data_IF_540502252885
#
_entry.id   IF_540502252885
#
_cell.length_a   1.000
_cell.length_b   1.000
_cell.length_c   1.000
_cell.angle_alpha   90.00
_cell.angle_beta   90.00
_cell.angle_gamma   90.00
#
_symmetry.space_group_name_H-M   'P 1'
#
loop_
_entity.id
_entity.type
_entity.pdbx_description
1 polymer ?
#
# COMPACT_ATOMS: atom_id res chain seq x y z
N UNK A 1 0.79 -58.32 -10.77
CA UNK A 1 1.30 -57.86 -11.77
C UNK A 1 1.86 -56.67 -11.72
N UNK A 2 3.88 -56.31 -11.77
CA UNK A 2 4.14 -55.05 -11.86
C UNK A 2 4.61 -54.34 -13.17
N UNK A 3 3.62 -53.21 -13.60
CA UNK A 3 3.92 -52.39 -14.65
C UNK A 3 5.33 -51.73 -14.58
N UNK A 4 6.54 -51.60 -15.57
CA UNK A 4 7.32 -51.23 -15.83
C UNK A 4 7.36 -49.93 -16.23
N UNK A 5 7.47 -48.93 -16.42
CA UNK A 5 7.44 -47.34 -16.97
C UNK A 5 8.18 -47.68 -17.70
N UNK A 6 7.86 -46.99 -19.04
CA UNK A 6 8.13 -47.06 -20.47
C UNK A 6 9.66 -46.57 -20.57
N UNK A 7 10.67 -47.08 -21.38
CA UNK A 7 11.90 -46.16 -21.59
C UNK A 7 11.97 -45.28 -22.31
N UNK A 8 12.48 -44.15 -21.90
CA UNK A 8 12.89 -43.14 -22.19
C UNK A 8 14.06 -43.11 -23.94
N UNK A 9 13.56 -43.25 -24.72
CA UNK A 9 14.56 -43.10 -26.03
C UNK A 9 15.33 -42.50 -26.48
N UNK A 10 16.31 -41.51 -26.18
CA UNK A 10 16.86 -40.88 -26.49
C UNK A 10 17.73 -40.51 -27.81
N UNK A 11 17.13 -39.75 -28.69
CA UNK A 11 17.32 -39.58 -29.95
C UNK A 11 18.62 -39.01 -30.49
N UNK A 12 19.63 -39.59 -31.52
CA UNK A 12 20.74 -38.87 -31.87
C UNK A 12 20.85 -37.99 -32.25
N UNK A 13 21.88 -36.87 -31.62
CA UNK A 13 22.74 -35.44 -32.10
C UNK A 13 22.48 -35.15 -33.60
N UNK A 14 22.74 -35.63 -34.40
CA UNK A 14 22.90 -35.95 -35.74
C UNK A 14 21.41 -35.41 -36.18
N UNK A 15 20.07 -35.54 -35.71
CA UNK A 15 18.55 -35.14 -35.95
C UNK A 15 18.72 -33.72 -35.13
N UNK A 16 19.50 -32.97 -34.55
CA UNK A 16 19.08 -31.76 -34.17
C UNK A 16 19.30 -30.74 -34.90
N UNK A 17 18.39 -30.13 -35.88
CA UNK A 17 19.19 -29.33 -36.99
C UNK A 17 18.54 -27.76 -36.73
N UNK A 18 19.00 -27.56 -35.27
CA UNK A 18 18.27 -26.12 -34.47
C UNK A 18 19.16 -25.15 -35.05
N UNK A 19 19.20 -24.44 -35.90
CA UNK A 19 19.75 -23.51 -36.02
C UNK A 19 19.91 -22.07 -35.28
N UNK A 20 20.93 -21.78 -35.04
CA UNK A 20 21.25 -20.66 -34.08
C UNK A 20 20.26 -19.52 -34.76
N UNK A 21 19.79 -19.08 -35.54
CA UNK A 21 18.48 -18.61 -35.77
C UNK A 21 17.28 -18.66 -35.17
N UNK A 22 17.43 -19.98 -35.28
CA UNK A 22 16.26 -20.66 -34.46
C UNK A 22 16.07 -20.36 -32.71
N UNK A 23 16.78 -20.47 -32.14
CA UNK A 23 17.39 -20.34 -31.20
C UNK A 23 17.40 -18.83 -30.37
N UNK A 24 17.65 -17.87 -31.05
CA UNK A 24 17.79 -16.50 -31.45
C UNK A 24 16.47 -16.13 -31.00
N UNK A 25 15.33 -16.65 -32.15
CA UNK A 25 14.21 -16.63 -32.44
C UNK A 25 13.25 -16.91 -31.07
N UNK A 26 13.65 -17.75 -30.23
CA UNK A 26 12.70 -18.14 -29.14
C UNK A 26 12.80 -16.95 -28.00
N UNK A 27 11.65 -16.75 -27.94
CA UNK A 27 11.50 -15.55 -26.67
C UNK A 27 11.98 -16.47 -25.34
N UNK A 28 12.83 -15.48 -25.09
CA UNK A 28 13.42 -15.84 -23.52
C UNK A 28 12.50 -16.02 -22.76
N UNK A 29 12.36 -17.15 -21.88
CA UNK A 29 11.41 -17.21 -20.54
C UNK A 29 11.69 -16.44 -19.04
N UNK A 30 12.46 -15.56 -19.59
CA UNK A 30 13.73 -14.82 -18.69
C UNK A 30 14.01 -13.70 -19.08
N UNK A 31 12.92 -12.76 -20.01
CA UNK A 31 12.99 -11.67 -20.90
C UNK A 31 12.60 -10.54 -20.21
N UNK A 32 13.35 -9.15 -20.58
CA UNK A 32 13.20 -8.21 -20.18
C UNK A 32 11.95 -7.32 -20.31
N UNK A 33 10.86 -7.90 -20.41
CA UNK A 33 9.68 -7.44 -20.06
C UNK A 33 9.00 -7.28 -18.70
N UNK A 34 9.20 -8.29 -17.76
CA UNK A 34 9.26 -7.61 -16.48
C UNK A 34 9.25 -6.38 -15.77
N UNK A 35 10.40 -5.97 -16.54
CA UNK A 35 11.41 -4.72 -16.02
C UNK A 35 10.33 -3.33 -17.13
N UNK A 36 9.97 -4.03 -18.08
CA UNK A 36 8.86 -2.94 -18.47
C UNK A 36 7.79 -2.55 -18.29
N UNK A 37 6.95 -3.56 -17.71
CA UNK A 37 5.86 -3.99 -17.34
C UNK A 37 5.91 -3.21 -15.60
N UNK A 38 6.96 -3.25 -14.69
CA UNK A 38 6.86 -2.57 -13.78
C UNK A 38 6.72 -1.09 -13.75
N UNK A 39 7.52 -0.35 -14.89
CA UNK A 39 8.08 1.15 -14.98
C UNK A 39 6.72 1.09 -15.84
N UNK A 40 5.77 0.42 -16.35
CA UNK A 40 4.69 1.03 -16.88
C UNK A 40 3.70 1.15 -15.97
N UNK A 41 3.65 0.69 -14.87
CA UNK A 41 3.17 1.18 -13.66
C UNK A 41 2.90 2.64 -12.77
N UNK A 42 3.88 3.09 -13.34
CA UNK A 42 4.11 3.89 -12.67
C UNK A 42 3.91 5.58 -13.33
N UNK A 43 4.39 4.96 -14.66
CA UNK A 43 3.71 6.26 -15.75
C UNK A 43 2.23 6.54 -15.93
N UNK A 44 1.46 5.07 -15.52
CA UNK A 44 -0.09 4.82 -15.17
C UNK A 44 -0.64 5.34 -13.94
N UNK A 45 0.48 6.36 -12.92
CA UNK A 45 -0.23 6.66 -11.71
C UNK A 45 -0.45 7.99 -12.27
N UNK A 46 -2.24 8.32 -11.49
CA UNK A 46 -2.57 9.73 -11.58
C UNK A 46 -1.86 10.54 -10.27
N UNK A 47 -0.70 11.17 -10.91
CA UNK A 47 0.13 12.00 -9.57
C UNK A 47 -0.76 12.85 -8.75
N UNK A 48 -1.61 13.35 -9.71
CA UNK A 48 -2.71 14.88 -8.93
C UNK A 48 -3.54 13.84 -8.04
N UNK A 49 -3.92 13.05 -8.54
CA UNK A 49 -5.22 11.87 -7.82
C UNK A 49 -4.03 11.60 -6.10
N UNK A 50 -2.90 11.11 -6.39
CA UNK A 50 -1.71 10.68 -5.37
C UNK A 50 -2.07 12.52 -4.11
N UNK A 51 -1.58 13.57 -5.05
CA UNK A 51 -1.21 14.50 -4.15
C UNK A 51 -3.09 14.94 -3.15
N UNK A 52 -4.17 14.76 -4.11
CA UNK A 52 -5.14 15.24 -3.79
C UNK A 52 -5.81 14.13 -2.47
N UNK A 53 -5.38 12.87 -2.70
CA UNK A 53 -5.78 11.96 -1.82
C UNK A 53 -4.91 12.03 -0.79
N UNK A 54 -3.54 12.66 -0.33
CA UNK A 54 -2.87 12.58 0.20
C UNK A 54 -3.17 13.98 1.36
N UNK A 55 -3.58 15.29 0.55
CA UNK A 55 -4.05 16.55 1.42
C UNK A 55 -5.39 16.56 1.76
N UNK A 56 -6.12 15.62 1.12
CA UNK A 56 -7.67 15.10 2.35
C UNK A 56 -7.40 13.79 3.20
N UNK A 57 -6.12 13.28 3.24
CA UNK A 57 -6.28 12.29 4.50
C UNK A 57 -5.51 12.59 5.34
N UNK A 58 -4.56 13.76 5.10
CA UNK A 58 -4.07 14.35 6.60
C UNK A 58 -4.82 15.86 6.89
N UNK A 59 -5.90 15.91 6.24
CA UNK A 59 -7.12 17.15 6.91
C UNK A 59 -7.65 16.43 7.53
N UNK A 60 -8.12 15.04 7.42
CA UNK A 60 -8.49 14.14 7.74
C UNK A 60 -8.02 13.80 9.56
N UNK A 61 -6.81 13.71 9.65
CA UNK A 61 -5.72 13.57 10.36
C UNK A 61 -5.98 14.73 11.44
N UNK A 62 -6.17 16.44 11.00
CA UNK A 62 -6.53 17.46 11.70
C UNK A 62 -7.99 17.24 12.10
N UNK A 63 -8.52 17.00 11.70
CA UNK A 63 -10.44 16.97 12.13
C UNK A 63 -9.89 15.90 13.19
N UNK A 64 -9.86 14.61 12.34
CA UNK A 64 -10.13 13.51 14.00
C UNK A 64 -9.47 13.94 15.14
N UNK A 65 -7.71 14.31 15.39
CA UNK A 65 -7.69 14.50 16.44
C UNK A 65 -7.88 15.81 17.24
N UNK A 66 -8.75 16.67 16.22
CA UNK A 66 -9.23 18.01 16.78
C UNK A 66 -9.82 17.77 17.99
N UNK A 67 -9.93 18.96 19.18
CA UNK A 67 -10.72 18.52 20.20
C UNK A 67 -12.17 18.17 20.47
N UNK A 68 -12.73 18.74 19.34
CA UNK A 68 -14.27 18.34 19.18
C UNK A 68 -14.16 16.62 19.15
N UNK A 69 -13.66 16.20 18.13
CA UNK A 69 -14.24 14.62 17.92
C UNK A 69 -13.16 14.06 18.78
N UNK A 70 -12.03 13.44 18.70
CA UNK A 70 -11.35 12.67 19.29
C UNK A 70 -10.11 12.90 20.17
N UNK A 71 -9.63 14.07 19.90
CA UNK A 71 -8.79 14.65 20.61
C UNK A 71 -8.18 14.86 21.80
N UNK A 72 -9.33 14.86 22.57
CA UNK A 72 -9.58 15.15 24.17
C UNK A 72 -9.48 13.56 24.45
N UNK A 73 -9.91 12.38 23.90
CA UNK A 73 -9.69 11.38 24.78
C UNK A 73 -8.52 10.60 24.15
N UNK A 74 -7.83 10.89 22.92
CA UNK A 74 -6.24 10.72 22.59
C UNK A 74 -5.13 11.29 23.58
N UNK A 75 -5.08 12.85 23.95
CA UNK A 75 -4.69 13.55 24.62
C UNK A 75 -4.61 12.52 25.84
N UNK A 76 -5.80 12.49 26.32
CA UNK A 76 -6.01 11.78 27.69
C UNK A 76 -4.95 10.16 27.48
N UNK A 77 -4.74 9.76 26.90
CA UNK A 77 -4.51 8.40 26.65
C UNK A 77 -3.19 8.30 26.48
N UNK A 78 -2.53 9.21 26.16
CA UNK A 78 -1.43 9.56 25.24
C UNK A 78 -0.53 10.52 26.66
N UNK A 79 -1.48 11.13 27.34
CA UNK A 79 -0.56 11.43 28.48
C UNK A 79 -0.26 13.03 27.98
N UNK A 80 -0.72 13.66 26.42
CA UNK A 80 -0.21 15.36 25.82
C UNK A 80 -1.20 15.89 27.00
N UNK A 81 -0.38 17.39 26.74
CA UNK A 81 -1.29 18.55 26.87
C UNK A 81 -0.99 19.71 25.88
N UNK A 82 -2.35 20.41 26.23
CA UNK A 82 -1.90 21.47 25.20
C UNK A 82 -0.52 21.86 25.29
N UNK A 83 0.41 22.10 26.43
CA UNK A 83 1.23 23.11 25.93
C UNK A 83 2.38 22.16 25.38
N UNK A 84 2.33 20.74 25.78
CA UNK A 84 3.30 19.74 24.95
C UNK A 84 2.87 18.99 23.56
N UNK A 85 1.97 19.33 23.35
CA UNK A 85 1.44 19.14 21.94
C UNK A 85 1.37 20.13 20.93
N UNK A 86 1.58 21.90 21.32
CA UNK A 86 1.97 22.72 20.48
C UNK A 86 3.67 23.53 20.68
N UNK A 87 4.57 22.88 20.14
CA UNK A 87 6.25 23.26 20.09
C UNK A 87 6.51 23.27 18.82
N UNK A 88 8.10 23.73 19.32
CA UNK A 88 8.81 23.70 18.08
C UNK A 88 9.38 22.28 17.18
N UNK A 89 9.33 21.41 17.70
CA UNK A 89 8.97 20.04 16.71
C UNK A 89 7.61 19.68 16.14
N UNK A 90 6.62 20.47 16.49
CA UNK A 90 5.18 20.14 16.31
C UNK A 90 5.01 20.39 14.54
N UNK A 91 6.25 21.42 14.00
CA UNK A 91 6.22 21.48 12.96
C UNK A 91 6.58 20.46 11.49
N UNK A 92 7.79 20.13 12.37
CA UNK A 92 8.67 19.43 11.94
C UNK A 92 7.81 17.30 11.59
N UNK A 93 6.74 17.10 13.37
CA UNK A 93 5.93 15.84 13.10
C UNK A 93 4.84 16.13 12.25
N UNK A 94 4.06 17.21 11.85
CA UNK A 94 3.30 17.43 11.10
C UNK A 94 3.59 16.94 9.45
N UNK A 95 5.01 17.80 9.20
CA UNK A 95 5.26 17.55 7.67
C UNK A 95 5.86 16.02 7.38
N UNK A 96 6.69 15.57 8.38
CA UNK A 96 7.05 14.17 8.32
C UNK A 96 5.46 13.33 8.65
N UNK A 97 4.16 13.54 9.13
CA UNK A 97 3.27 13.09 9.12
C UNK A 97 2.42 13.19 8.03
N UNK A 98 2.39 14.21 7.21
CA UNK A 98 2.22 14.77 5.92
C UNK A 98 2.84 13.56 4.38
N UNK A 99 4.09 13.43 4.71
CA UNK A 99 5.01 12.80 3.75
C UNK A 99 4.62 11.39 4.22
N UNK A 100 5.01 10.65 5.30
CA UNK A 100 4.23 9.32 5.56
C UNK A 100 3.16 8.74 5.02
N UNK A 101 1.81 9.99 5.33
CA UNK A 101 0.33 9.84 4.40
C UNK A 101 0.30 9.86 3.22
N UNK A 102 1.54 10.88 2.22
CA UNK A 102 1.80 10.24 1.11
C UNK A 102 2.47 9.63 0.38
N UNK A 103 3.62 9.09 1.08
CA UNK A 103 4.15 7.70 0.51
C UNK A 103 2.57 6.87 0.50
N UNK A 104 2.41 6.33 1.77
CA UNK A 104 1.39 5.54 1.88
C UNK A 104 -0.10 5.37 0.53
N UNK A 105 -0.66 6.64 -0.07
CA UNK A 105 -1.28 6.97 -0.91
C UNK A 105 -0.76 6.82 -1.84
N UNK A 106 0.42 6.74 -2.04
CA UNK A 106 0.92 6.51 -3.25
C UNK A 106 1.28 4.92 -3.58
N UNK A 107 1.65 4.61 -1.89
CA UNK A 107 1.90 2.98 -2.53
C UNK A 107 0.15 2.29 -2.79
N UNK A 108 -0.35 2.74 -2.19
CA UNK A 108 -1.89 2.82 -2.41
C UNK A 108 -2.53 2.31 -4.14
N UNK A 109 -1.84 3.97 -4.56
CA UNK A 109 -2.21 3.93 -6.03
C UNK A 109 -1.93 2.81 -6.73
N UNK A 110 -0.53 2.10 -6.73
CA UNK A 110 0.52 1.05 -7.11
C UNK A 110 -0.31 0.18 -6.74
N UNK A 111 -0.84 -0.02 -5.95
CA UNK A 111 -2.03 -1.39 -5.70
C UNK A 111 -3.50 -1.62 -6.48
N UNK A 112 -4.27 -0.53 -6.37
CA UNK A 112 -4.90 0.13 -7.07
C UNK A 112 -5.06 -0.07 -8.82
N UNK A 113 -4.25 0.70 -9.62
CA UNK A 113 -4.33 0.88 -10.93
C UNK A 113 -4.89 1.74 -11.19
N UNK A 114 -5.20 1.95 -12.42
CA UNK A 114 -5.45 2.92 -13.36
C UNK A 114 -7.03 2.84 -13.44
N UNK A 115 -7.58 2.02 -13.71
CA UNK A 115 -8.93 1.39 -13.91
C UNK A 115 -9.78 0.99 -12.62
N UNK A 116 -9.41 0.83 -11.30
CA UNK A 116 -10.24 0.51 -10.91
C UNK A 116 -11.41 0.63 -10.90
N UNK A 117 -11.88 2.11 -10.59
CA UNK A 117 -13.40 2.65 -9.90
C UNK A 117 -13.32 2.78 -8.75
N UNK A 118 -14.38 3.65 -8.93
CA UNK A 118 -14.94 4.14 -7.41
C UNK A 118 -15.18 2.90 -6.32
N UNK A 119 -15.87 2.02 -6.53
CA UNK A 119 -16.04 0.85 -5.73
C UNK A 119 -14.59 -0.45 -5.28
N UNK A 120 -14.00 -0.21 -6.32
CA UNK A 120 -13.01 -1.12 -6.59
C UNK A 120 -11.59 -0.36 -5.08
N UNK A 121 -11.83 0.87 -5.63
CA UNK A 121 -10.68 1.86 -5.00
C UNK A 121 -10.99 2.24 -3.37
N UNK A 122 -12.24 2.43 -2.79
CA UNK A 122 -12.86 1.99 -2.20
C UNK A 122 -12.71 0.82 -0.88
N UNK A 123 -13.17 -0.57 -1.93
CA UNK A 123 -12.65 -1.35 -1.13
C UNK A 123 -10.99 -2.12 -1.13
N UNK A 124 -10.42 -1.70 -1.99
CA UNK A 124 -8.54 -1.55 -1.59
C UNK A 124 -8.48 -0.69 -0.64
N UNK A 125 -8.77 0.69 -0.66
CA UNK A 125 -8.73 1.41 0.31
C UNK A 125 -8.89 1.28 2.02
N UNK A 126 -9.97 0.05 2.21
CA UNK A 126 -10.29 -0.19 3.42
C UNK A 126 -9.72 -1.42 3.81
N UNK A 127 -9.51 -2.21 2.93
CA UNK A 127 -8.87 -3.40 2.59
C UNK A 127 -7.69 -3.26 3.40
N UNK A 128 -6.68 -1.86 2.60
CA UNK A 128 -5.22 -1.63 3.22
C UNK A 128 -5.43 -0.91 4.71
N UNK A 129 -6.24 -0.52 4.89
CA UNK A 129 -6.42 0.21 5.98
C UNK A 129 -6.58 -0.95 7.42
N UNK A 130 -7.74 -1.88 7.17
CA UNK A 130 -7.73 -2.89 8.29
C UNK A 130 -6.67 -3.42 8.00
N UNK A 131 -6.18 -4.35 6.84
CA UNK A 131 -4.98 -5.44 6.72
C UNK A 131 -3.40 -4.75 6.50
N UNK A 132 -3.30 -3.75 6.49
CA UNK A 132 -1.94 -3.89 6.55
C UNK A 132 -1.69 -2.28 7.81
N UNK A 133 -2.41 -1.02 7.33
CA UNK A 133 -2.00 -0.25 8.25
C UNK A 133 -2.71 -0.71 9.73
N UNK A 134 -3.51 -1.01 10.19
CA UNK A 134 -4.49 -0.96 11.64
C UNK A 134 -3.95 -2.69 12.42
N UNK A 135 -3.19 -3.31 11.21
CA UNK A 135 -2.63 -4.74 11.61
C UNK A 135 -1.01 -4.17 12.20
N UNK A 136 -0.58 -3.52 11.61
CA UNK A 136 0.84 -2.51 12.17
C UNK A 136 0.98 -2.09 13.53
N UNK A 137 -0.34 -0.96 13.69
CA UNK A 137 -0.75 -0.42 14.43
C UNK A 137 -1.12 -1.40 15.75
N UNK A 138 -1.10 -2.59 15.71
CA UNK A 138 -2.04 -3.40 16.63
C UNK A 138 -0.66 -4.13 17.05
N UNK A 139 0.02 -4.41 16.26
CA UNK A 139 1.37 -5.68 17.02
C UNK A 139 2.25 -4.32 17.22
N UNK A 140 2.77 -3.41 16.97
CA UNK A 140 4.13 -2.22 17.62
C UNK A 140 2.69 -1.78 18.81
N UNK A 141 1.75 -1.43 19.16
CA UNK A 141 0.91 -1.27 20.08
C UNK A 141 0.92 -1.77 21.26
N UNK A 142 0.84 -3.32 20.91
CA UNK A 142 0.79 -4.50 21.98
C UNK A 142 2.38 -4.26 22.42
N UNK A 143 2.98 -4.64 22.02
CA UNK A 143 5.00 -4.38 22.59
C UNK A 143 5.24 -2.85 23.72
N UNK A 144 3.67 -1.89 23.09
CA UNK A 144 4.55 -0.72 23.42
C UNK A 144 3.37 -0.50 24.61
N UNK A 145 3.02 -1.82 24.97
CA UNK A 145 1.52 -1.71 26.64
C UNK A 145 0.74 -0.48 26.08
N UNK A 146 0.23 -0.07 24.59
CA UNK A 146 -0.75 1.01 24.07
C UNK A 146 -2.16 0.44 24.93
N UNK A 147 -3.31 1.00 25.51
CA UNK A 147 -4.46 0.87 26.18
C UNK A 147 -5.22 0.40 24.22
N UNK A 148 -6.37 -0.34 24.68
CA UNK A 148 -7.13 -1.03 23.63
C UNK A 148 -7.67 0.00 22.95
N UNK A 149 -8.53 1.30 23.14
CA UNK A 149 -9.03 2.26 23.53
C UNK A 149 -8.23 3.24 22.32
N UNK A 150 -6.95 3.19 22.72
CA UNK A 150 -6.11 4.23 21.70
C UNK A 150 -5.42 3.89 20.36
N UNK A 151 -5.70 2.13 20.29
CA UNK A 151 -5.18 1.09 19.69
C UNK A 151 -6.76 1.39 18.46
N UNK A 152 -7.81 1.30 19.39
CA UNK A 152 -9.05 1.51 18.17
C UNK A 152 -9.39 3.28 17.96
N UNK A 153 -8.69 4.13 18.29
CA UNK A 153 -8.27 5.37 17.80
C UNK A 153 -7.55 5.54 16.90
N UNK A 154 -6.52 5.21 16.89
CA UNK A 154 -5.52 4.94 15.71
C UNK A 154 -5.99 4.21 14.59
N UNK A 155 -6.35 2.84 14.62
CA UNK A 155 -6.70 1.78 13.58
C UNK A 155 -8.15 2.75 12.54
N UNK A 156 -8.93 3.34 13.61
CA UNK A 156 -10.01 3.37 12.96
C UNK A 156 -9.56 4.87 12.57
N UNK A 157 -9.00 5.76 12.69
CA UNK A 157 -7.85 6.93 11.86
C UNK A 157 -7.60 6.28 10.42
N UNK A 158 -6.53 5.20 10.47
CA UNK A 158 -5.72 4.68 9.35
C UNK A 158 -7.05 4.17 8.32
N UNK A 159 -8.09 3.38 8.76
CA UNK A 159 -9.12 3.22 7.87
C UNK A 159 -9.73 3.70 7.24
N UNK A 160 -10.06 4.99 7.98
CA UNK A 160 -10.67 5.91 7.07
C UNK A 160 -9.74 6.47 5.97
N UNK A 161 -8.90 6.95 6.81
CA UNK A 161 -7.61 8.13 5.63
C UNK A 161 -7.70 6.97 4.79
N UNK A 162 -7.46 5.53 4.91
CA UNK A 162 -6.79 4.61 2.85
C UNK A 162 -8.06 4.18 2.44
N UNK A 163 -9.13 4.04 3.16
CA UNK A 163 -11.02 4.22 2.55
C UNK A 163 -10.99 5.48 1.35
N UNK A 164 -10.67 6.70 2.40
CA UNK A 164 -11.02 8.10 1.25
C UNK A 164 -10.27 7.78 0.16
N UNK A 165 -8.53 7.71 1.11
CA UNK A 165 -7.59 8.06 0.02
C UNK A 165 -8.19 6.91 -1.31
N UNK A 166 -8.15 5.53 -1.29
CA UNK A 166 -8.85 4.77 -2.14
C UNK A 166 -9.85 4.85 -2.87
N UNK A 167 -10.72 5.77 -2.44
CA UNK A 167 -12.30 5.98 -3.58
C UNK A 167 -11.78 7.26 -3.84
N UNK A 168 -10.97 8.17 -3.67
CA UNK A 168 -10.44 9.30 -4.90
C UNK A 168 -9.62 8.30 -5.66
N UNK A 169 -8.69 7.84 -5.27
CA UNK A 169 -7.66 7.26 -6.52
C UNK A 169 -8.60 6.20 -7.51
N UNK A 170 -9.60 5.71 -6.99
CA UNK A 170 -10.69 4.49 -7.58
C UNK A 170 -11.59 5.47 -8.88
N UNK A 171 -11.28 7.06 -8.56
CA UNK A 171 -12.47 7.63 -9.51
C UNK A 171 -11.63 8.44 -10.32
N UNK A 172 -10.67 8.56 -10.60
CA UNK A 172 -9.55 9.19 -11.31
C UNK A 172 -8.53 7.99 -12.41
#
# INVERSE_FOLDING_TARGET
MQRRPPAIRWLPLSNCDVSFAELASTEHPWGDDASMDRLASLNEINYLAVIVAAIVGFGIGAVWYAPPVLGKRWMQLTGRTPENATGENTVLAMGLAFLATLIGVFALALFIGKDAGFQTGLVAGLVAGIGIASVAIIINGIFEAKSKELLAINCGYQILVFTVAGAILGVW
#
